data_IF_556916311810
#
_entry.id   IF_556916311810
#
_cell.length_a   1.000
_cell.length_b   1.000
_cell.length_c   1.000
_cell.angle_alpha   90.00
_cell.angle_beta   90.00
_cell.angle_gamma   90.00
#
_symmetry.space_group_name_H-M   'P 1'
#
loop_
_entity.id
_entity.type
_entity.pdbx_description
1 polymer ?
#
# COMPACT_ATOMS: atom_id res chain seq x y z
N UNK A 1 -16.50 28.57 5.78
CA UNK A 1 -15.92 27.64 7.21
C UNK A 1 -14.77 26.66 6.92
N UNK A 2 -13.85 26.40 7.71
CA UNK A 2 -12.65 25.15 7.24
C UNK A 2 -13.60 23.94 7.34
N UNK A 3 -13.01 23.25 6.34
CA UNK A 3 -13.42 22.23 6.28
C UNK A 3 -13.30 20.86 7.32
N UNK A 4 -11.75 21.04 8.04
CA UNK A 4 -11.76 20.30 9.66
C UNK A 4 -10.25 20.98 10.08
N UNK A 5 -10.51 21.05 11.15
CA UNK A 5 -8.61 21.49 11.49
C UNK A 5 -7.66 20.03 11.79
N UNK A 6 -8.65 18.90 11.50
CA UNK A 6 -7.29 17.58 11.17
C UNK A 6 -6.45 18.14 10.16
N UNK A 7 -6.89 18.43 9.28
CA UNK A 7 -6.23 18.47 8.05
C UNK A 7 -5.46 19.68 7.84
N UNK A 8 -4.96 20.10 9.07
CA UNK A 8 -3.82 21.66 9.24
C UNK A 8 -2.72 20.34 10.01
N UNK A 9 -3.40 19.38 10.41
CA UNK A 9 -2.32 18.25 11.22
C UNK A 9 -2.19 16.69 10.66
N UNK A 10 -2.41 17.30 9.53
CA UNK A 10 -2.42 15.93 8.44
C UNK A 10 -1.26 14.93 8.71
N UNK A 11 -0.13 15.80 8.97
CA UNK A 11 0.97 14.67 8.92
C UNK A 11 1.34 14.44 10.13
N UNK A 12 1.20 14.76 11.58
CA UNK A 12 0.86 14.54 12.43
C UNK A 12 -0.40 13.52 12.82
N UNK A 13 -1.70 13.31 12.37
CA UNK A 13 -2.38 12.60 12.83
C UNK A 13 -2.12 11.40 12.21
N UNK A 14 -1.52 11.34 10.64
CA UNK A 14 -0.90 9.93 9.68
C UNK A 14 -0.24 9.42 10.73
N UNK A 15 0.80 10.09 11.09
CA UNK A 15 2.22 9.63 12.06
C UNK A 15 1.54 9.01 13.41
N UNK A 16 0.93 9.53 13.98
CA UNK A 16 0.12 9.03 15.22
C UNK A 16 -0.87 7.77 14.95
N UNK A 17 -1.36 7.79 14.06
CA UNK A 17 -2.20 6.35 13.09
C UNK A 17 -1.12 5.22 13.12
N UNK A 18 0.02 5.34 11.97
CA UNK A 18 0.55 4.72 12.36
C UNK A 18 1.29 4.12 13.07
N UNK A 19 1.82 4.67 13.93
CA UNK A 19 2.04 4.43 15.18
C UNK A 19 1.29 3.46 16.02
N UNK A 20 0.02 4.15 15.80
CA UNK A 20 -0.86 3.06 16.68
C UNK A 20 -1.16 1.80 16.21
N UNK A 21 -1.07 1.80 14.82
CA UNK A 21 -1.27 0.71 14.10
C UNK A 21 0.01 -0.12 14.03
N UNK A 22 0.94 0.33 14.10
CA UNK A 22 2.63 -0.72 14.60
C UNK A 22 2.41 -1.45 16.06
N UNK A 23 2.05 -0.56 17.02
CA UNK A 23 1.61 -0.96 18.46
C UNK A 23 -0.05 -1.92 18.15
N UNK A 24 -1.05 -1.94 17.61
CA UNK A 24 -1.72 -3.00 17.76
C UNK A 24 -1.14 -3.90 17.03
N UNK A 25 -0.53 -4.11 16.04
CA UNK A 25 0.23 -5.44 15.44
C UNK A 25 1.14 -5.37 16.10
N UNK A 26 2.23 -5.53 16.15
CA UNK A 26 3.31 -6.22 17.60
C UNK A 26 2.80 -6.41 18.35
N UNK A 27 1.87 -5.48 19.55
CA UNK A 27 1.75 -5.56 20.93
C UNK A 27 0.60 -6.83 20.91
N UNK A 28 -0.69 -6.71 19.82
CA UNK A 28 -1.97 -7.82 20.03
C UNK A 28 -2.59 -8.40 19.16
N UNK A 29 -2.14 -7.84 17.79
CA UNK A 29 -2.33 -8.89 16.66
C UNK A 29 -1.80 -9.70 17.00
N UNK A 30 -0.33 -9.68 16.08
CA UNK A 30 0.38 -11.23 16.18
C UNK A 30 1.15 -12.12 17.46
N UNK A 31 1.23 -11.59 18.46
CA UNK A 31 1.23 -12.28 19.77
C UNK A 31 -0.34 -12.82 20.28
N UNK A 32 -1.10 -12.32 20.09
CA UNK A 32 -2.40 -12.79 20.65
C UNK A 32 -3.33 -12.93 19.77
N UNK A 33 -4.37 -11.98 18.69
CA UNK A 33 -5.64 -12.38 18.58
C UNK A 33 -5.30 -13.38 17.01
N UNK A 34 -4.14 -12.94 16.20
CA UNK A 34 -3.26 -13.88 15.20
C UNK A 34 -3.75 -15.52 15.08
N UNK A 35 -3.18 -16.01 16.40
CA UNK A 35 -2.85 -17.40 16.68
C UNK A 35 -4.34 -17.67 17.24
N UNK A 36 -5.24 -17.00 18.19
CA UNK A 36 -6.33 -17.06 18.60
C UNK A 36 -7.67 -17.18 17.37
N UNK A 37 -7.49 -16.15 16.53
CA UNK A 37 -8.33 -15.82 15.53
C UNK A 37 -7.82 -17.50 13.82
N UNK A 38 -6.57 -17.60 14.38
CA UNK A 38 -6.41 -18.09 12.86
C UNK A 38 -5.82 -19.82 13.26
N UNK A 39 -5.26 -20.20 14.33
CA UNK A 39 -5.10 -21.40 15.02
C UNK A 39 -3.93 -21.73 14.24
N UNK A 40 -3.96 -22.89 13.92
CA UNK A 40 -2.39 -23.61 13.48
C UNK A 40 -2.43 -23.28 12.29
N UNK A 41 -3.15 -22.72 11.66
CA UNK A 41 -3.20 -21.79 9.98
C UNK A 41 -2.20 -20.44 10.30
N UNK A 42 -2.18 -20.00 11.47
CA UNK A 42 -1.11 -18.59 11.04
C UNK A 42 0.43 -19.22 11.99
N UNK A 43 0.59 -19.87 13.17
CA UNK A 43 1.16 -20.65 13.91
C UNK A 43 2.18 -21.45 12.90
N UNK A 44 1.93 -22.12 12.28
CA UNK A 44 2.67 -22.89 11.33
C UNK A 44 3.22 -22.47 9.97
N UNK A 45 2.31 -21.23 9.49
CA UNK A 45 2.89 -20.61 8.10
C UNK A 45 4.19 -19.89 8.53
N UNK A 46 4.74 -19.70 7.30
CA UNK A 46 6.38 -18.84 7.22
C UNK A 46 6.18 -17.81 7.35
N UNK A 47 7.29 -17.06 8.25
CA UNK A 47 7.21 -15.56 8.18
C UNK A 47 6.87 -15.04 6.73
N UNK A 48 6.97 -15.27 5.83
CA UNK A 48 6.67 -13.91 5.25
C UNK A 48 4.86 -14.19 4.60
N UNK A 49 4.03 -15.48 5.12
CA UNK A 49 2.47 -15.91 4.31
C UNK A 49 1.93 -15.22 5.85
N UNK A 50 3.02 -15.38 7.01
CA UNK A 50 2.29 -14.73 8.30
C UNK A 50 2.33 -13.17 8.10
N UNK A 51 3.15 -12.32 7.56
CA UNK A 51 3.48 -10.90 7.88
C UNK A 51 1.91 -10.63 6.35
N UNK A 52 1.87 -11.29 4.98
CA UNK A 52 0.91 -11.32 4.57
C UNK A 52 -0.50 -11.30 4.98
N UNK A 53 -0.74 -12.70 5.41
CA UNK A 53 -1.81 -12.52 6.07
C UNK A 53 -2.07 -11.36 7.43
N UNK A 54 -1.56 -10.94 8.45
CA UNK A 54 -1.21 -9.88 9.04
C UNK A 54 -1.89 -8.83 8.24
N UNK A 55 -0.62 -8.63 7.14
CA UNK A 55 -1.47 -7.11 6.57
C UNK A 55 -2.77 -7.09 6.04
N UNK A 56 -3.25 -8.22 5.22
CA UNK A 56 -4.40 -7.88 5.29
C UNK A 56 -5.79 -8.01 5.97
N UNK A 57 -5.59 -8.56 7.15
CA UNK A 57 -6.64 -8.40 8.48
C UNK A 57 -6.37 -6.88 8.72
N UNK A 58 -5.46 -6.39 9.37
CA UNK A 58 -5.07 -4.57 9.01
C UNK A 58 -5.28 -4.07 8.45
N UNK A 59 -5.38 -4.22 7.10
CA UNK A 59 -5.72 -3.18 5.92
C UNK A 59 -7.14 -3.60 6.32
N UNK A 60 -7.66 -4.62 5.65
CA UNK A 60 -9.56 -5.07 5.81
C UNK A 60 -10.08 -4.60 6.96
N UNK A 61 -9.41 -4.31 8.33
CA UNK A 61 -10.07 -3.35 9.27
C UNK A 61 -9.98 -2.15 9.25
N UNK A 62 -8.95 -1.36 9.11
CA UNK A 62 -8.66 -0.60 8.69
C UNK A 62 -9.68 0.57 7.45
N UNK A 63 -9.81 -0.13 6.44
CA UNK A 63 -10.76 -0.54 5.66
C UNK A 63 -12.02 -0.34 6.05
N UNK A 64 -12.41 -1.04 6.98
CA UNK A 64 -13.93 -1.36 7.91
C UNK A 64 -14.23 -0.13 8.39
N UNK A 65 -12.98 0.69 8.85
CA UNK A 65 -13.36 1.69 9.86
C UNK A 65 -13.29 2.87 8.79
N UNK A 66 -12.92 2.76 7.66
CA UNK A 66 -13.22 3.63 6.88
C UNK A 66 -14.39 4.30 6.43
N UNK A 67 -15.54 2.79 5.84
CA UNK A 67 -16.88 2.54 5.65
C UNK A 67 -17.63 3.34 6.69
N UNK A 68 -17.37 4.02 8.24
CA UNK A 68 -18.07 4.71 9.07
C UNK A 68 -18.16 5.72 8.42
N UNK A 69 -17.47 6.24 7.79
CA UNK A 69 -17.44 7.55 6.93
C UNK A 69 -18.60 7.56 5.88
N UNK A 70 -19.05 6.19 5.20
CA UNK A 70 -19.83 5.90 4.80
C UNK A 70 -21.63 7.08 4.37
N UNK A 71 -21.95 7.10 6.35
CA UNK A 71 -23.00 7.95 6.60
C UNK A 71 -22.25 9.43 6.19
N UNK A 72 -21.23 10.12 6.40
CA UNK A 72 -21.06 11.29 6.15
C UNK A 72 -21.18 11.61 4.78
N UNK A 73 -20.43 10.80 3.73
CA UNK A 73 -20.39 10.73 2.48
C UNK A 73 -21.92 10.84 1.85
N UNK A 74 -22.83 10.13 2.71
CA UNK A 74 -24.50 10.36 1.95
C UNK A 74 -24.95 12.00 2.64
N UNK A 75 -24.38 11.96 3.83
CA UNK A 75 -24.99 13.46 3.92
C UNK A 75 -24.33 14.54 2.80
N UNK A 76 -23.33 14.58 2.58
CA UNK A 76 -22.30 15.47 2.08
C UNK A 76 -22.92 15.29 0.55
N UNK A 77 -22.86 14.03 -0.16
CA UNK A 77 -23.62 14.00 -1.57
C UNK A 77 -25.02 13.69 -2.14
N UNK A 78 -25.66 13.12 -0.96
CA UNK A 78 -27.18 13.10 -1.69
C UNK A 78 -28.24 13.95 -0.62
N UNK A 79 -27.84 13.95 0.71
CA UNK A 79 -28.79 15.38 1.52
C UNK A 79 -27.93 16.65 1.22
N UNK A 80 -26.99 16.90 0.84
CA UNK A 80 -26.20 17.54 0.29
C UNK A 80 -25.96 19.03 2.28
N UNK A 81 -25.58 18.58 2.74
CA UNK A 81 -25.36 18.84 4.09
C UNK A 81 -23.90 19.92 4.08
N UNK A 82 -23.83 20.92 4.45
CA UNK A 82 -22.55 21.51 4.52
C UNK A 82 -21.02 20.59 5.17
N UNK A 83 -20.24 20.89 5.23
CA UNK A 83 -19.22 20.31 5.65
C UNK A 83 -18.70 20.20 7.40
N UNK A 84 -19.06 21.51 7.54
CA UNK A 84 -18.87 22.00 9.13
C UNK A 84 -20.42 21.81 9.84
N UNK A 85 -21.40 21.37 9.22
CA UNK A 85 -22.37 20.78 9.94
C UNK A 85 -22.28 19.74 11.16
N UNK A 86 -23.01 20.03 11.95
CA UNK A 86 -22.75 18.86 13.16
C UNK A 86 -23.27 17.81 13.03
N UNK A 87 -22.45 16.71 13.54
CA UNK A 87 -22.89 14.70 12.86
C UNK A 87 -24.31 14.52 14.17
N UNK A 88 -25.52 14.82 13.49
CA UNK A 88 -26.60 14.52 14.71
C UNK A 88 -26.65 13.45 15.26
N UNK A 89 -26.12 12.29 15.29
CA UNK A 89 -25.64 11.13 15.78
C UNK A 89 -25.04 11.24 17.22
N UNK A 90 -24.22 11.98 17.32
CA UNK A 90 -23.11 12.43 18.28
C UNK A 90 -23.42 13.59 18.90
N UNK A 91 -24.93 13.83 19.30
CA UNK A 91 -25.34 15.39 20.03
C UNK A 91 -24.47 15.00 21.50
N UNK A 92 -24.08 15.97 22.05
CA UNK A 92 -22.88 15.59 23.57
C UNK A 92 -22.86 17.22 23.92
N UNK A 93 -22.48 17.59 24.95
CA UNK A 93 -22.83 18.74 25.54
C UNK A 93 -21.51 19.51 25.33
N UNK A 94 -20.22 19.38 25.22
CA UNK A 94 -19.12 19.69 24.82
C UNK A 94 -18.58 19.41 23.63
N UNK A 95 -18.39 20.66 22.75
CA UNK A 95 -17.78 20.65 21.09
C UNK A 95 -18.66 19.18 20.35
N UNK A 96 -19.52 19.34 19.55
CA UNK A 96 -19.92 19.11 18.04
C UNK A 96 -18.89 19.03 16.85
N UNK A 97 -18.40 17.35 17.39
CA UNK A 97 -18.11 16.88 15.42
C UNK A 97 -19.21 16.97 14.22
N UNK A 98 -18.08 17.82 13.81
CA UNK A 98 -18.61 17.92 12.20
C UNK A 98 -18.47 16.88 11.18
N UNK A 99 -19.05 16.87 9.78
CA UNK A 99 -19.05 15.91 8.59
C UNK A 99 -17.84 16.29 8.27
N UNK A 100 -16.96 17.38 8.38
CA UNK A 100 -15.54 17.48 7.62
C UNK A 100 -14.83 16.88 8.33
N UNK A 101 -15.03 16.99 9.89
CA UNK A 101 -13.86 16.12 10.74
C UNK A 101 -13.87 14.45 10.98
N UNK A 102 -15.07 13.91 10.65
CA UNK A 102 -14.96 12.83 10.30
C UNK A 102 -14.66 12.19 9.15
N UNK A 103 -15.11 12.90 7.42
CA UNK A 103 -14.63 13.04 6.29
C UNK A 103 -12.94 12.99 6.36
N UNK A 104 -12.69 14.03 7.23
CA UNK A 104 -11.12 14.18 7.54
C UNK A 104 -10.29 13.08 8.12
N UNK A 105 -10.48 13.06 9.06
CA UNK A 105 -10.32 11.44 9.65
C UNK A 105 -10.27 10.23 8.65
N UNK A 106 -11.15 9.91 8.22
CA UNK A 106 -11.26 8.65 7.49
C UNK A 106 -10.45 9.12 5.85
N UNK A 107 -9.93 10.27 5.75
CA UNK A 107 -9.40 10.86 4.42
C UNK A 107 -7.54 10.79 4.95
N UNK A 108 -7.37 10.86 5.99
CA UNK A 108 -5.97 10.88 6.65
C UNK A 108 -5.83 9.49 7.04
N UNK A 109 -6.43 8.76 7.02
CA UNK A 109 -6.18 7.01 7.78
C UNK A 109 -5.87 6.45 6.06
N UNK A 110 -6.58 6.63 5.04
CA UNK A 110 -6.45 6.04 3.68
C UNK A 110 -4.63 6.43 3.59
N UNK A 111 -3.75 7.39 3.38
CA UNK A 111 -2.46 7.03 3.10
C UNK A 111 -2.22 6.19 4.47
N UNK A 112 -2.37 6.50 5.53
CA UNK A 112 -1.92 5.51 6.52
C UNK A 112 -1.58 3.86 6.07
N UNK A 113 -2.57 3.53 5.72
CA UNK A 113 -3.81 2.21 5.34
C UNK A 113 -2.21 2.00 4.17
N UNK A 114 -1.73 2.83 3.30
CA UNK A 114 -1.11 2.78 2.50
C UNK A 114 0.40 2.75 2.24
N UNK A 115 1.10 3.43 3.47
CA UNK A 115 2.22 2.80 4.05
C UNK A 115 2.77 2.01 4.70
N UNK A 116 1.29 1.83 5.55
CA UNK A 116 1.43 0.27 6.82
C UNK A 116 1.44 -0.85 5.05
N UNK A 117 1.12 -0.83 4.61
CA UNK A 117 1.01 -1.62 3.19
C UNK A 117 2.69 -1.95 2.32
N UNK A 118 2.57 -0.57 2.21
CA UNK A 118 4.63 -0.69 1.63
C UNK A 118 5.01 -1.38 2.75
N UNK A 119 5.24 -1.09 3.75
CA UNK A 119 6.17 -0.61 4.80
C UNK A 119 6.58 -2.47 5.32
N UNK A 120 5.24 -3.26 5.41
CA UNK A 120 4.75 -4.33 6.15
C UNK A 120 4.93 -5.76 5.39
N UNK A 121 4.76 -5.38 3.98
CA UNK A 121 4.57 -6.70 2.92
C UNK A 121 5.82 -6.78 2.83
N UNK A 122 6.02 -7.70 3.05
CA UNK A 122 7.73 -8.83 2.68
C UNK A 122 8.04 -8.82 0.71
N UNK A 123 6.83 -8.83 0.58
CA UNK A 123 7.20 -8.90 -1.42
C UNK A 123 5.50 -7.92 -2.27
N UNK A 124 6.00 -6.74 -2.53
CA UNK A 124 4.70 -6.32 -3.32
C UNK A 124 5.24 -5.83 -4.55
N UNK A 125 3.96 -6.25 -5.72
CA UNK A 125 4.41 -6.00 -7.11
C UNK A 125 4.84 -4.50 -7.22
N UNK A 126 5.61 -4.62 -8.52
CA UNK A 126 5.55 -3.30 -9.21
C UNK A 126 4.16 -2.28 -9.40
N UNK A 127 3.62 -3.02 -9.87
CA UNK A 127 2.54 -2.24 -10.01
C UNK A 127 1.02 -1.90 -8.73
N UNK A 128 1.36 -2.45 -7.90
CA UNK A 128 0.66 -2.71 -7.07
C UNK A 128 1.46 -1.60 -5.49
N UNK A 129 3.14 -1.37 -5.53
CA UNK A 129 3.79 -0.13 -5.15
C UNK A 129 3.49 1.02 -6.27
N UNK A 130 3.37 1.19 -6.92
CA UNK A 130 3.39 2.22 -7.83
C UNK A 130 1.99 2.96 -7.58
N UNK A 131 0.74 2.41 -7.45
CA UNK A 131 -0.88 2.20 -7.00
C UNK A 131 -0.88 3.13 -5.65
N UNK A 132 -0.04 2.36 -4.85
CA UNK A 132 0.14 2.58 -3.64
C UNK A 132 0.84 4.12 -2.83
N UNK A 133 1.72 4.33 -4.06
CA UNK A 133 2.62 5.74 -4.09
C UNK A 133 2.15 6.61 -4.79
N UNK A 134 0.90 6.36 -6.14
CA UNK A 134 0.35 7.00 -6.26
C UNK A 134 -1.03 7.74 -5.58
N UNK A 135 -1.73 6.81 -4.97
CA UNK A 135 -2.50 6.87 -4.13
C UNK A 135 -1.99 8.21 -3.00
N UNK A 136 -0.96 7.76 -2.28
CA UNK A 136 -0.05 8.81 -1.26
C UNK A 136 -0.19 9.69 -1.60
N UNK A 137 0.50 9.81 -3.09
CA UNK A 137 0.80 11.48 -3.64
C UNK A 137 -0.01 12.21 -4.07
N UNK A 138 -1.74 11.45 -4.26
CA UNK A 138 -2.48 12.76 -4.75
C UNK A 138 -3.08 12.90 -3.64
N UNK A 139 -3.37 12.16 -2.51
CA UNK A 139 -3.83 12.56 -0.88
C UNK A 139 -2.95 13.38 -0.49
N UNK A 140 -1.74 13.52 -0.60
CA UNK A 140 -0.32 14.90 -0.48
C UNK A 140 -1.05 15.93 -0.93
N UNK A 141 -1.61 15.85 -2.50
CA UNK A 141 -1.45 16.54 -3.17
C UNK A 141 -2.69 17.59 -3.13
N UNK A 142 -4.05 17.10 -2.58
CA UNK A 142 -5.07 17.14 -2.28
C UNK A 142 -5.02 17.84 -1.07
N UNK A 143 -4.49 17.62 0.01
CA UNK A 143 -4.29 18.45 1.35
C UNK A 143 -3.45 19.46 1.19
N UNK A 144 -2.34 20.34 0.34
CA UNK A 144 -1.95 20.89 -0.19
C UNK A 144 -2.52 21.98 -0.79
N UNK A 145 -3.47 21.22 -1.74
CA UNK A 145 -4.69 22.27 -2.47
C UNK A 145 -5.87 22.84 -1.84
N UNK A 146 -6.21 21.71 -0.91
CA UNK A 146 -7.33 22.60 0.21
C UNK A 146 -6.82 23.09 1.41
N UNK A 147 -5.69 23.36 1.78
CA UNK A 147 -4.94 24.12 2.74
C UNK A 147 -4.71 25.39 2.38
N UNK A 148 -3.93 25.15 0.71
CA UNK A 148 -3.74 26.78 0.10
C UNK A 148 -4.57 27.90 -0.16
N UNK A 149 -5.89 27.02 0.24
CA UNK A 149 -7.00 27.84 -0.24
C UNK A 149 -7.87 28.03 1.05
N UNK A 150 -7.03 28.01 1.91
CA UNK A 150 -7.62 27.89 3.44
C UNK A 150 -8.73 27.11 3.86
N UNK A 151 -8.95 25.51 2.99
CA UNK A 151 -10.27 24.86 3.41
C UNK A 151 -11.66 25.31 2.48
N UNK A 152 -11.79 26.89 2.29
CA UNK A 152 -12.41 27.29 1.82
C UNK A 152 -12.58 27.61 0.16
N UNK A 153 -14.04 27.60 -0.26
CA UNK A 153 -13.87 28.04 -1.25
C UNK A 153 -14.52 26.89 -2.60
N UNK A 154 -14.34 27.01 -3.59
CA UNK A 154 -14.88 25.92 -4.63
C UNK A 154 -14.12 25.38 -5.21
N UNK A 155 -12.77 25.34 -5.56
CA UNK A 155 -11.62 24.35 -5.18
C UNK A 155 -11.34 23.70 -4.45
N UNK A 156 -11.54 23.98 -3.11
CA UNK A 156 -11.00 23.92 -1.37
C UNK A 156 -12.02 22.49 -1.55
N UNK A 157 -13.12 23.02 -1.73
CA UNK A 157 -14.22 21.91 -1.46
C UNK A 157 -14.43 20.65 -2.81
N UNK A 158 -14.38 21.36 -3.97
CA UNK A 158 -14.43 20.13 -4.71
C UNK A 158 -12.82 19.36 -5.03
N UNK A 159 -12.22 19.72 -4.88
CA UNK A 159 -10.67 18.57 -4.40
C UNK A 159 -11.19 17.91 -3.40
N UNK A 160 -11.64 17.81 -2.24
CA UNK A 160 -11.51 17.47 -1.13
C UNK A 160 -12.39 16.39 -1.37
N UNK A 161 -14.06 17.17 -2.16
CA UNK A 161 -15.00 16.12 -2.46
C UNK A 161 -14.40 14.91 -3.70
N UNK A 162 -13.75 14.98 -4.65
CA UNK A 162 -13.35 14.42 -5.39
C UNK A 162 -12.34 13.57 -4.55
N UNK A 163 -11.22 13.37 -3.93
CA UNK A 163 -10.70 12.91 -3.24
C UNK A 163 -11.74 11.82 -2.61
N UNK A 164 -12.79 12.16 -1.82
CA UNK A 164 -13.93 11.40 -1.13
C UNK A 164 -14.24 10.48 -2.36
N UNK A 165 -14.69 10.82 -3.21
CA UNK A 165 -15.16 9.75 -4.17
C UNK A 165 -14.02 8.62 -4.22
N UNK A 166 -13.13 9.35 -4.85
CA UNK A 166 -11.90 8.23 -4.88
C UNK A 166 -11.85 7.37 -3.55
N UNK A 167 -11.86 8.02 -2.63
CA UNK A 167 -11.80 6.84 -1.18
C UNK A 167 -12.90 5.95 -1.13
N UNK A 168 -14.11 6.59 -1.56
CA UNK A 168 -15.27 5.59 -1.13
C UNK A 168 -15.04 4.37 -2.54
N UNK A 169 -14.90 4.72 -3.16
CA UNK A 169 -14.72 2.92 -4.09
C UNK A 169 -13.41 2.86 -4.03
N UNK A 170 -12.53 3.31 -3.87
CA UNK A 170 -11.56 1.99 -3.23
C UNK A 170 -11.12 1.64 -1.63
N UNK A 171 -12.34 2.34 -1.08
CA UNK A 171 -11.96 1.85 0.73
C UNK A 171 -13.26 0.51 0.41
N UNK A 172 -14.12 0.50 -0.20
CA UNK A 172 -15.60 -0.70 -0.37
C UNK A 172 -14.97 -1.50 -1.10
N UNK A 173 -14.64 -1.35 -2.74
CA UNK A 173 -14.03 -2.39 -3.89
C UNK A 173 -12.52 -3.28 -3.30
N UNK A 174 -11.77 -2.38 -2.53
CA UNK A 174 -10.45 -2.83 -2.10
C UNK A 174 -10.72 -4.32 -1.28
N UNK A 175 -11.67 -3.79 -0.79
CA UNK A 175 -12.40 -4.57 0.63
C UNK A 175 -11.96 -5.88 0.39
N UNK A 176 -12.82 -7.06 -1.17
CA UNK A 176 -12.88 -7.60 -1.68
C UNK A 176 -11.67 -8.74 -1.97
N UNK A 177 -10.60 -8.17 -2.59
CA UNK A 177 -9.56 -8.78 -2.78
C UNK A 177 -8.58 -9.08 -1.17
N UNK A 178 -8.86 -8.10 -0.18
CA UNK A 178 -8.28 -8.58 0.88
C UNK A 178 -9.10 -9.82 1.82
N UNK A 179 -10.41 -9.76 1.44
CA UNK A 179 -11.12 -10.88 1.95
C UNK A 179 -10.89 -12.31 1.34
N UNK A 180 -10.24 -11.98 0.23
CA UNK A 180 -10.35 -13.39 -0.79
C UNK A 180 -9.09 -13.48 -0.30
N UNK A 181 -8.03 -13.30 -0.35
CA UNK A 181 -6.54 -13.70 0.42
C UNK A 181 -6.88 -14.18 1.58
N UNK A 182 -7.59 -13.36 2.74
CA UNK A 182 -7.52 -14.12 3.94
C UNK A 182 -8.20 -15.60 3.94
N UNK A 183 -9.11 -15.85 3.42
CA UNK A 183 -10.19 -17.16 2.93
C UNK A 183 -9.28 -17.94 2.22
N UNK A 184 -8.38 -17.26 1.26
CA UNK A 184 -7.32 -18.21 0.44
C UNK A 184 -6.23 -18.95 1.28
N UNK A 185 -6.12 -18.07 2.45
CA UNK A 185 -5.00 -18.68 3.10
C UNK A 185 -5.99 -19.96 4.51
N UNK A 186 -7.08 -19.88 4.68
CA UNK A 186 -8.19 -20.17 5.53
C UNK A 186 -8.00 -21.89 5.01
N UNK A 187 -8.75 -21.43 3.62
CA UNK A 187 -9.58 -22.51 3.07
C UNK A 187 -8.71 -23.20 1.79
N UNK A 188 -7.49 -23.59 1.90
CA UNK A 188 -6.65 -23.45 0.90
C UNK A 188 -7.10 -25.14 0.09
N UNK A 189 -7.49 -25.67 1.28
CA UNK A 189 -8.14 -27.32 0.76
C UNK A 189 -9.36 -27.49 0.21
N UNK A 190 -10.20 -26.40 -0.42
CA UNK A 190 -11.69 -26.20 -0.92
C UNK A 190 -11.21 -25.26 -2.05
N UNK A 191 -11.01 -25.48 -3.22
CA UNK A 191 -10.97 -24.68 -4.50
C UNK A 191 -11.62 -24.71 -4.96
N UNK A 192 -12.45 -25.29 -4.94
CA UNK A 192 -13.99 -24.95 -5.44
C UNK A 192 -14.41 -23.69 -4.84
N UNK A 193 -14.52 -23.79 -3.83
CA UNK A 193 -15.19 -22.32 -2.65
C UNK A 193 -13.88 -21.20 -3.09
N UNK A 194 -12.86 -21.44 -3.40
CA UNK A 194 -11.74 -20.20 -3.48
C UNK A 194 -12.21 -19.96 -4.97
N UNK A 195 -12.39 -20.72 -5.36
CA UNK A 195 -12.77 -20.32 -7.20
C UNK A 195 -14.13 -18.86 -7.07
N UNK A 196 -14.70 -19.34 -6.20
CA UNK A 196 -16.11 -18.41 -6.41
C UNK A 196 -15.42 -17.39 -5.53
N UNK A 197 -15.09 -17.16 -4.60
CA UNK A 197 -14.53 -16.23 -3.97
C UNK A 197 -13.60 -15.11 -4.69
N UNK A 198 -13.00 -15.31 -5.32
CA UNK A 198 -11.78 -15.03 -6.17
C UNK A 198 -12.74 -14.26 -7.69
N UNK A 199 -13.60 -15.21 -8.23
CA UNK A 199 -14.79 -15.13 -8.76
C UNK A 199 -15.38 -13.39 -8.34
N UNK A 200 -15.85 -13.51 -7.35
CA UNK A 200 -17.00 -12.56 -6.62
C UNK A 200 -15.69 -11.32 -6.38
N UNK A 201 -14.83 -11.71 -6.04
CA UNK A 201 -13.49 -10.13 -5.80
C UNK A 201 -13.70 -9.71 -7.25
N UNK A 202 -13.10 -11.00 -8.39
CA UNK A 202 -12.69 -9.80 -9.61
C UNK A 202 -13.90 -9.66 -10.59
N UNK A 203 -15.39 -9.76 -9.85
CA UNK A 203 -16.71 -8.92 -10.46
C UNK A 203 -16.98 -7.86 -9.44
N UNK A 204 -16.20 -7.85 -8.93
CA UNK A 204 -16.42 -6.86 -7.51
C UNK A 204 -15.41 -5.53 -7.88
N UNK A 205 -14.31 -5.83 -8.38
CA UNK A 205 -13.13 -4.78 -8.65
C UNK A 205 -13.62 -4.34 -10.00
N UNK A 206 -13.87 -5.09 -10.67
CA UNK A 206 -14.40 -4.47 -12.67
C UNK A 206 -15.66 -3.80 -12.02
N UNK A 207 -16.45 -4.02 -11.04
CA UNK A 207 -18.00 -3.17 -10.89
C UNK A 207 -17.47 -2.25 -10.42
N UNK A 208 -16.74 -1.95 -9.31
CA UNK A 208 -16.25 -1.19 -8.68
C UNK A 208 -15.84 0.22 -9.52
N UNK A 209 -14.63 -0.22 -9.97
CA UNK A 209 -14.03 0.54 -10.96
C UNK A 209 -14.59 1.08 -12.28
N UNK A 210 -16.05 0.67 -12.47
CA UNK A 210 -16.47 1.46 -13.70
C UNK A 210 -17.66 2.20 -13.06
N UNK A 211 -18.45 1.91 -11.96
CA UNK A 211 -18.96 2.79 -11.10
C UNK A 211 -18.16 4.48 -10.57
N UNK A 212 -17.04 4.44 -10.21
CA UNK A 212 -16.01 4.64 -9.66
C UNK A 212 -15.87 6.11 -11.15
N UNK A 213 -15.82 5.07 -12.77
CA UNK A 213 -15.38 5.94 -13.65
C UNK A 213 -16.71 6.90 -13.74
N UNK A 214 -17.99 6.16 -13.65
CA UNK A 214 -19.11 6.68 -14.15
C UNK A 214 -19.21 8.16 -12.98
N UNK A 215 -19.27 7.61 -11.09
CA UNK A 215 -19.41 8.66 -10.62
C UNK A 215 -18.34 9.80 -10.78
N UNK A 216 -17.07 9.60 -10.92
CA UNK A 216 -16.07 11.20 -11.22
C UNK A 216 -16.27 11.15 -12.72
N UNK A 217 -16.82 10.62 -13.83
CA UNK A 217 -17.07 11.73 -15.02
C UNK A 217 -18.56 12.31 -14.32
N UNK A 218 -19.43 12.34 -14.12
CA UNK A 218 -20.44 12.97 -13.36
C UNK A 218 -19.98 13.97 -12.53
N UNK A 219 -18.84 14.15 -11.97
CA UNK A 219 -18.69 15.01 -10.88
C UNK A 219 -17.87 15.81 -12.24
N UNK A 220 -17.35 15.57 -12.74
CA UNK A 220 -16.26 16.59 -13.61
C UNK A 220 -17.16 16.94 -14.77
N UNK A 221 -18.04 16.87 -15.10
CA UNK A 221 -18.73 17.40 -16.58
C UNK A 221 -19.70 18.53 -15.51
N UNK A 222 -19.93 18.38 -14.17
CA UNK A 222 -20.37 19.60 -13.66
C UNK A 222 -19.67 20.64 -12.67
N UNK A 223 -18.05 20.46 -12.70
CA UNK A 223 -17.33 21.19 -12.33
C UNK A 223 -16.59 21.78 -13.71
N UNK A 224 -16.60 21.17 -14.74
CA UNK A 224 -15.28 20.59 -15.80
C UNK A 224 -14.90 22.31 -16.09
N UNK A 225 -16.43 23.79 -16.34
CA UNK A 225 -16.31 24.96 -16.99
C UNK A 225 -14.89 25.49 -16.02
N UNK A 226 -15.26 25.25 -14.77
CA UNK A 226 -14.14 26.26 -13.65
C UNK A 226 -13.18 25.02 -13.23
N UNK A 227 -12.82 24.64 -13.64
CA UNK A 227 -11.68 23.62 -13.50
C UNK A 227 -10.39 24.16 -14.19
N UNK A 228 -9.14 24.32 -13.59
CA UNK A 228 -7.75 25.20 -14.54
C UNK A 228 -7.68 23.81 -15.59
N UNK A 229 -7.08 23.94 -16.60
CA UNK A 229 -6.19 23.50 -17.54
C UNK A 229 -5.81 22.10 -17.06
N UNK A 230 -4.59 22.59 -16.19
CA UNK A 230 -3.58 21.77 -15.48
C UNK A 230 -4.01 20.38 -15.28
N UNK A 231 -5.16 20.84 -13.82
CA UNK A 231 -5.80 19.69 -13.59
C UNK A 231 -6.81 18.59 -14.67
N UNK A 232 -7.27 19.13 -15.53
CA UNK A 232 -7.81 18.57 -16.83
C UNK A 232 -6.47 17.52 -17.42
N UNK A 233 -5.43 17.78 -17.92
CA UNK A 233 -4.60 17.05 -18.66
C UNK A 233 -4.38 15.94 -17.09
N UNK A 234 -3.95 16.55 -16.15
CA UNK A 234 -3.45 15.48 -14.82
C UNK A 234 -4.09 14.57 -14.60
N UNK A 235 -5.66 14.88 -13.54
CA UNK A 235 -6.55 14.63 -13.66
C UNK A 235 -6.76 12.99 -14.53
N UNK A 236 -6.85 13.48 -15.73
CA UNK A 236 -7.19 12.67 -17.28
C UNK A 236 -6.18 10.96 -16.80
N UNK A 237 -4.77 11.54 -17.09
CA UNK A 237 -3.93 10.62 -16.76
C UNK A 237 -3.47 10.00 -15.16
N UNK A 238 -3.77 10.49 -14.60
CA UNK A 238 -4.25 9.71 -13.44
C UNK A 238 -5.18 9.01 -13.64
N UNK A 239 -6.15 9.20 -13.67
CA UNK A 239 -7.91 8.64 -13.94
C UNK A 239 -7.19 7.39 -14.61
N UNK A 240 -6.45 7.11 -15.98
CA UNK A 240 -5.84 6.14 -16.81
C UNK A 240 -5.03 5.18 -16.45
N UNK A 241 -3.98 5.65 -15.39
CA UNK A 241 -3.39 4.78 -14.51
C UNK A 241 -3.84 4.24 -13.40
N UNK A 242 -4.80 4.67 -12.60
CA UNK A 242 -5.43 4.04 -11.50
C UNK A 242 -6.52 3.27 -12.24
N UNK A 243 -7.12 3.12 -13.38
CA UNK A 243 -8.08 2.58 -13.95
C UNK A 243 -7.18 1.15 -14.26
N UNK A 244 -6.46 1.40 -14.88
CA UNK A 244 -5.29 0.41 -15.04
C UNK A 244 -5.03 -0.57 -14.41
N UNK A 245 -4.50 0.17 -12.95
CA UNK A 245 -4.18 -0.83 -11.91
C UNK A 245 -5.55 -1.47 -11.13
N UNK A 246 -6.47 -0.69 -11.41
CA UNK A 246 -7.88 -2.18 -11.09
C UNK A 246 -8.19 -2.79 -12.45
N UNK A 247 -8.00 -2.85 -13.01
CA UNK A 247 -8.24 -3.85 -14.33
C UNK A 247 -7.04 -4.88 -13.61
N UNK A 248 -6.07 -4.35 -13.69
CA UNK A 248 -4.94 -5.47 -13.41
C UNK A 248 -5.07 -6.35 -12.38
N UNK A 249 -5.54 -5.67 -10.97
CA UNK A 249 -5.97 -6.56 -9.68
C UNK A 249 -7.41 -7.38 -9.86
N UNK A 250 -8.26 -6.98 -10.91
CA UNK A 250 -9.25 -8.01 -10.98
C UNK A 250 -9.09 -9.05 -11.98
N UNK A 251 -7.95 -8.63 -13.07
CA UNK A 251 -7.16 -9.61 -14.13
C UNK A 251 -6.70 -10.98 -12.76
N UNK A 252 -5.80 -10.34 -11.88
CA UNK A 252 -4.78 -11.13 -11.01
C UNK A 252 -6.02 -11.96 -9.91
N UNK A 253 -7.11 -11.59 -9.85
CA UNK A 253 -8.22 -12.62 -9.17
C UNK A 253 -8.90 -13.15 -10.15
N UNK A 254 -9.27 -12.94 -11.11
CA UNK A 254 -9.70 -13.93 -12.02
C UNK A 254 -8.78 -14.94 -12.60
N UNK A 255 -7.53 -14.85 -12.90
CA UNK A 255 -6.40 -15.58 -12.83
C UNK A 255 -6.56 -17.14 -11.47
N UNK A 256 -6.20 -15.92 -10.56
CA UNK A 256 -6.22 -17.27 -9.49
C UNK A 256 -7.54 -18.20 -9.69
N UNK A 257 -8.96 -17.30 -9.70
CA UNK A 257 -9.99 -18.20 -9.83
C UNK A 257 -9.72 -19.34 -10.88
N UNK A 258 -9.24 -19.04 -12.35
CA UNK A 258 -9.23 -20.03 -13.01
C UNK A 258 -8.34 -21.45 -12.81
N UNK A 259 -6.81 -20.96 -12.02
CA UNK A 259 -6.07 -21.96 -11.29
C UNK A 259 -7.08 -22.91 -10.07
N UNK A 260 -7.85 -22.10 -9.16
CA UNK A 260 -8.83 -23.03 -8.51
C UNK A 260 -9.63 -24.13 -9.01
N UNK A 261 -9.84 -23.37 -10.64
CA UNK A 261 -11.29 -24.29 -10.69
C UNK A 261 -10.60 -25.67 -11.54
N UNK A 262 -8.85 -25.75 -12.08
CA UNK A 262 -8.32 -26.08 -12.70
C UNK A 262 -7.78 -27.41 -11.03
N UNK A 263 -7.22 -27.02 -10.27
CA UNK A 263 -7.17 -27.56 -8.97
C UNK A 263 -8.53 -28.50 -8.42
N UNK A 264 -9.73 -28.14 -8.53
CA UNK A 264 -10.91 -28.59 -8.03
C UNK A 264 -11.45 -29.88 -9.16
N UNK A 265 -10.98 -29.46 -10.50
CA UNK A 265 -11.57 -30.89 -11.57
C UNK A 265 -10.40 -31.69 -11.38
N UNK A 266 -8.96 -31.46 -10.77
CA UNK A 266 -8.25 -32.87 -10.47
C UNK A 266 -8.26 -33.33 -9.23
N UNK A 267 -8.70 -32.46 -8.20
CA UNK A 267 -9.95 -33.39 -7.38
C UNK A 267 -10.48 -34.38 -7.42
N UNK A 268 -11.47 -33.68 -8.31
CA UNK A 268 -12.15 -34.71 -8.37
C UNK A 268 -12.34 -35.76 -9.66
N UNK A 269 -11.16 -35.82 -10.09
CA UNK A 269 -11.01 -37.11 -11.06
C UNK A 269 -9.94 -38.08 -10.17
N UNK A 270 -9.54 -37.54 -9.50
CA UNK A 270 -8.46 -38.38 -8.48
C UNK A 270 -9.11 -39.10 -6.75
N UNK A 271 -10.57 -39.41 -7.21
CA UNK A 271 -11.72 -39.80 -6.25
C UNK A 271 -11.03 -41.19 -5.37
N UNK A 272 -9.69 -41.76 -5.61
CA UNK A 272 -9.75 -43.26 -5.48
C UNK A 272 -8.68 -43.86 -5.18
N UNK A 273 -7.73 -42.77 -5.13
CA UNK A 273 -6.26 -42.86 -3.84
C UNK A 273 -6.34 -41.90 -2.11
N UNK A 274 -7.97 -42.22 -2.03
CA UNK A 274 -8.00 -41.29 -0.70
C UNK A 274 -7.76 -42.13 0.64
N UNK A 275 -7.72 -42.91 0.93
CA UNK A 275 -7.26 -44.03 1.97
C UNK A 275 -6.39 -44.86 2.37
N UNK A 276 -5.16 -44.55 1.49
CA UNK A 276 -3.73 -44.90 1.93
C UNK A 276 -2.32 -44.03 1.83
N UNK A 277 -2.53 -42.77 1.77
CA UNK A 277 -1.31 -41.73 1.96
C UNK A 277 -1.30 -40.23 2.67
N UNK A 278 -2.22 -40.55 3.58
CA UNK A 278 -2.56 -39.04 4.48
C UNK A 278 -1.46 -39.29 5.26
N UNK A 279 0.16 -39.44 4.75
CA UNK A 279 0.83 -39.62 6.10
C UNK A 279 2.42 -39.28 5.46
N UNK A 280 2.78 -39.07 4.45
CA UNK A 280 4.24 -38.61 3.98
C UNK A 280 4.79 -38.02 2.81
N UNK A 281 3.98 -37.38 2.26
CA UNK A 281 4.46 -35.83 1.24
C UNK A 281 4.02 -35.04 1.80
N UNK A 282 4.58 -34.33 2.22
CA UNK A 282 4.36 -32.49 3.09
C UNK A 282 5.54 -32.48 3.42
N UNK A 283 6.58 -32.30 2.36
CA UNK A 283 8.19 -31.82 2.14
C UNK A 283 9.07 -31.37 0.78
N UNK A 284 8.38 -30.88 -0.43
CA UNK A 284 8.98 -30.59 -1.64
C UNK A 284 8.60 -29.95 -2.06
N UNK A 285 7.69 -29.48 -2.01
CA UNK A 285 6.56 -27.94 -2.84
C UNK A 285 7.01 -26.97 -2.03
N UNK A 286 8.53 -26.50 -1.96
CA UNK A 286 8.57 -24.98 -1.32
C UNK A 286 9.42 -24.11 -3.01
N UNK A 287 8.94 -23.23 -2.81
CA UNK A 287 9.44 -22.37 -4.22
C UNK A 287 7.86 -22.72 -5.46
N UNK A 288 6.95 -21.76 -4.95
CA UNK A 288 5.71 -21.67 -6.17
C UNK A 288 6.25 -19.86 -5.46
N UNK A 289 7.19 -19.02 -6.18
CA UNK A 289 7.45 -17.80 -6.09
C UNK A 289 6.40 -17.25 -6.18
N UNK A 290 5.36 -16.90 -5.03
CA UNK A 290 4.20 -15.66 -5.45
C UNK A 290 4.32 -14.31 -6.28
N UNK A 291 5.29 -13.99 -6.60
CA UNK A 291 5.78 -13.39 -8.05
C UNK A 291 5.89 -14.03 -9.54
N UNK A 292 5.35 -14.70 -9.73
CA UNK A 292 5.51 -15.62 -11.20
C UNK A 292 3.68 -15.20 -11.66
N UNK A 293 2.97 -14.87 -10.61
CA UNK A 293 1.60 -14.24 -11.38
C UNK A 293 1.73 -12.81 -11.78
N UNK A 294 2.56 -12.54 -11.96
CA UNK A 294 3.39 -11.20 -12.55
C UNK A 294 4.22 -11.43 -13.48
N UNK A 295 3.73 -11.97 -14.38
CA UNK A 295 4.74 -12.25 -15.66
C UNK A 295 6.34 -12.88 -15.50
N UNK A 296 6.30 -13.83 -16.03
CA UNK A 296 7.23 -14.03 -17.25
C UNK A 296 6.92 -13.29 -18.18
N UNK A 297 7.57 -12.43 -18.64
CA UNK A 297 7.47 -12.63 -20.43
C UNK A 297 7.36 -13.27 -21.15
N UNK A 298 6.53 -13.75 -21.46
CA UNK A 298 6.63 -14.71 -22.75
C UNK A 298 7.68 -14.60 -24.00
N UNK A 299 8.54 -15.76 -23.90
CA UNK A 299 9.19 -15.88 -24.71
C UNK A 299 8.72 -15.45 -25.87
N UNK A 300 9.56 -13.89 -26.39
CA UNK A 300 9.63 -13.29 -27.35
C UNK A 300 10.54 -14.50 -28.37
N UNK A 301 9.73 -14.99 -29.27
CA UNK A 301 10.17 -16.12 -30.28
C UNK A 301 11.38 -15.50 -30.94
N UNK A 302 12.67 -15.88 -31.00
CA UNK A 302 13.68 -15.24 -31.65
C UNK A 302 13.22 -15.65 -32.80
N UNK A 303 12.76 -14.52 -33.35
CA UNK A 303 12.47 -13.83 -34.83
C UNK A 303 13.85 -13.55 -35.29
N UNK A 304 14.16 -14.69 -36.23
CA UNK A 304 15.48 -14.33 -36.81
C UNK A 304 15.87 -12.82 -37.83
N UNK A 305 16.24 -12.02 -36.85
CA UNK A 305 16.87 -10.95 -37.54
C UNK A 305 17.53 -11.63 -38.94
N UNK A 306 16.57 -10.96 -40.02
CA UNK A 306 16.91 -11.17 -41.40
C UNK A 306 17.11 -9.59 -41.93
N UNK A 307 18.41 -10.22 -41.97
CA UNK A 307 19.13 -9.17 -42.39
C UNK A 307 18.55 -9.02 -43.23
N UNK A 308 18.19 -7.63 -43.57
CA UNK A 308 18.04 -6.95 -45.44
C UNK A 308 19.38 -7.23 -46.13
N UNK A 309 19.72 -7.70 -46.42
CA UNK A 309 21.36 -7.13 -47.91
C UNK A 309 19.96 -6.31 -48.68
N UNK A 310 20.79 -5.01 -48.56
CA UNK A 310 19.99 -4.01 -49.71
C UNK A 310 20.47 -4.84 -51.03
N UNK A 311 20.22 -4.49 -52.37
CA UNK A 311 20.11 -4.83 -53.19
C UNK A 311 21.77 -5.11 -53.55
N UNK A 312 22.33 -5.53 -54.31
CA UNK A 312 23.64 -5.89 -54.52
C UNK A 312 23.60 -5.62 -56.33
N UNK A 313 24.73 -4.37 -56.21
CA UNK A 313 24.82 -4.48 -57.44
C UNK A 313 26.95 -4.71 -57.64
N UNK A 314 26.79 -5.56 -58.39
CA UNK A 314 28.37 -5.56 -59.24
C UNK A 314 29.45 -6.27 -58.33
N UNK A 315 29.74 -7.11 -59.45
CA UNK A 315 30.90 -7.47 -59.63
C UNK A 315 32.27 -7.81 -59.09
N UNK A 316 32.71 -8.73 -58.39
CA UNK A 316 34.10 -9.37 -58.86
C UNK A 316 35.04 -8.46 -58.49
N UNK A 317 35.98 -9.05 -57.64
CA UNK A 317 37.31 -9.28 -58.50
C UNK A 317 38.34 -10.41 -57.17
N UNK A 318 38.99 -10.76 -57.73
CA UNK A 318 39.68 -11.96 -56.60
C UNK A 318 41.34 -10.94 -56.21
N UNK A 319 41.90 -11.91 -55.33
CA UNK A 319 43.25 -11.68 -54.72
C UNK A 319 43.12 -11.02 -52.61
N UNK A 320 43.68 -12.06 -52.26
CA UNK A 320 44.77 -12.43 -52.35
C UNK A 320 45.61 -11.55 -51.15
N UNK A 321 46.07 -13.14 -49.90
CA UNK A 321 47.10 -12.13 -48.97
C UNK A 321 46.63 -12.01 -47.49
N UNK A 322 48.17 -12.95 -46.49
CA UNK A 322 48.30 -13.28 -45.54
C UNK A 322 48.17 -12.25 -44.41
N UNK A 323 48.23 -12.25 -43.34
CA UNK A 323 49.11 -11.83 -42.52
C UNK A 323 48.48 -11.44 -40.80
N UNK A 324 48.70 -11.95 -39.65
CA UNK A 324 49.19 -11.33 -38.37
C UNK A 324 48.17 -10.14 -37.48
N UNK A 325 47.71 -10.61 -36.97
CA UNK A 325 48.00 -9.95 -34.88
C UNK A 325 46.90 -8.84 -34.65
N UNK A 326 46.13 -8.92 -33.65
CA UNK A 326 46.63 -8.72 -32.20
C UNK A 326 45.62 -8.55 -31.55
N UNK A 327 45.15 -9.18 -30.55
CA UNK A 327 44.45 -9.21 -29.59
C UNK A 327 45.08 -8.15 -28.20
N UNK A 328 43.73 -7.87 -27.87
CA UNK A 328 44.31 -6.91 -26.95
C UNK A 328 42.63 -7.16 -25.68
N UNK A 329 42.60 -7.80 -24.61
CA UNK A 329 41.95 -8.09 -23.86
C UNK A 329 42.44 -6.99 -22.50
N UNK A 330 41.29 -5.94 -22.35
CA UNK A 330 41.59 -5.61 -20.76
C UNK A 330 40.60 -5.68 -19.98
N UNK A 331 41.00 -6.63 -18.97
CA UNK A 331 40.46 -7.03 -18.15
C UNK A 331 40.59 -6.22 -16.79
N UNK A 332 39.29 -5.84 -16.23
CA UNK A 332 39.25 -4.94 -15.01
C UNK A 332 39.09 -5.87 -13.72
N UNK A 333 40.30 -6.14 -12.89
CA UNK A 333 40.23 -7.21 -12.02
C UNK A 333 39.82 -6.21 -10.55
N UNK A 334 39.50 -5.97 -9.61
CA UNK A 334 38.91 -5.77 -8.23
C UNK A 334 38.90 -6.81 -7.19
N UNK A 335 40.46 -6.91 -7.12
CA UNK A 335 40.47 -7.83 -5.89
C UNK A 335 40.01 -7.51 -4.84
N UNK A 336 39.19 -8.26 -4.15
CA UNK A 336 38.52 -8.06 -2.31
C UNK A 336 39.08 -9.49 -1.86
N UNK A 337 40.20 -9.57 -0.72
CA UNK A 337 40.78 -10.48 -0.29
C UNK A 337 39.70 -11.30 0.56
N UNK A 338 39.46 -12.78 0.44
CA UNK A 338 38.54 -13.68 1.30
C UNK A 338 39.82 -14.20 2.34
N UNK A 339 39.68 -13.74 3.61
CA UNK A 339 39.99 -14.70 4.63
C UNK A 339 39.34 -14.49 5.80
N UNK A 340 38.57 -15.55 6.21
CA UNK A 340 38.12 -15.25 8.24
C UNK A 340 37.17 -15.80 8.51
N UNK A 341 37.48 -17.23 8.56
CA UNK A 341 36.42 -18.10 9.48
C UNK A 341 36.61 -17.66 11.06
N UNK A 342 35.57 -16.94 11.91
CA UNK A 342 35.26 -16.99 13.35
C UNK A 342 34.04 -17.50 13.63
N UNK A 343 34.27 -18.40 14.24
CA UNK A 343 33.37 -19.14 15.59
C UNK A 343 32.21 -18.20 16.37
N UNK A 344 31.29 -19.25 16.25
CA UNK A 344 30.26 -18.31 17.61
C UNK A 344 30.79 -18.69 18.78
N UNK A 345 31.15 -17.88 19.54
CA UNK A 345 31.05 -18.38 20.80
C UNK A 345 31.59 -16.66 21.68
N UNK A 346 30.77 -16.55 22.53
CA UNK A 346 30.96 -14.91 23.13
C UNK A 346 30.68 -13.52 22.44
N UNK A 347 29.55 -13.52 23.15
CA UNK A 347 28.77 -11.95 23.24
C UNK A 347 28.16 -11.85 24.06
N UNK A 348 28.32 -11.57 24.97
CA UNK A 348 28.04 -10.85 25.86
C UNK A 348 28.90 -9.71 26.36
N UNK A 349 28.73 -8.30 25.85
CA UNK A 349 29.45 -7.26 26.36
C UNK A 349 28.57 -6.64 27.09
N UNK A 350 29.48 -6.14 28.09
CA UNK A 350 28.83 -5.14 28.98
C UNK A 350 28.37 -3.75 28.50
N UNK A 351 27.32 -3.22 29.26
CA UNK A 351 26.94 -2.07 29.17
C UNK A 351 27.95 -0.87 29.35
N UNK A 352 28.10 0.52 27.70
CA UNK A 352 28.92 1.24 27.77
C UNK A 352 28.95 2.12 29.53
N UNK A 353 30.27 2.57 29.73
CA UNK A 353 30.18 3.37 31.18
C UNK A 353 30.68 4.52 30.56
N UNK A 354 30.36 5.21 29.09
CA UNK A 354 30.61 6.82 28.96
C UNK A 354 29.40 7.41 28.72
N UNK A 355 28.19 6.30 28.62
CA UNK A 355 26.99 7.13 28.49
C UNK A 355 26.48 8.06 29.74
N UNK A 356 26.92 7.07 31.01
CA UNK A 356 26.35 7.70 32.24
C UNK A 356 27.16 8.81 32.71
N UNK A 357 28.12 8.67 32.13
CA UNK A 357 28.53 10.52 33.08
C UNK A 357 28.52 11.30 32.02
N UNK A 358 27.95 11.49 30.44
CA UNK A 358 27.53 13.07 30.46
C UNK A 358 26.22 13.08 30.88
N UNK A 359 25.17 12.41 30.89
CA UNK A 359 23.93 12.70 32.06
C UNK A 359 24.21 13.29 33.41
N UNK A 360 25.32 13.01 33.86
CA UNK A 360 26.15 13.84 34.96
C UNK A 360 26.40 15.14 35.12
N UNK A 361 26.76 15.63 33.88
CA UNK A 361 27.79 16.73 33.46
C UNK A 361 26.29 17.46 33.42
N UNK A 362 25.41 17.67 32.24
CA UNK A 362 24.34 18.29 31.85
C UNK A 362 23.61 18.78 33.14
N UNK A 363 23.43 18.03 33.98
CA UNK A 363 22.04 18.44 35.12
C UNK A 363 23.02 19.06 36.06
N UNK A 364 23.86 19.27 36.02
CA UNK A 364 24.59 20.01 36.55
C UNK A 364 25.13 21.67 36.65
N UNK A 365 24.57 21.98 34.90
CA UNK A 365 25.08 23.10 34.60
C UNK A 365 23.74 23.62 34.42
N UNK A 366 22.44 23.18 34.29
CA UNK A 366 21.14 23.52 34.28
C UNK A 366 20.62 24.26 35.63
N UNK A 367 21.34 23.38 36.95
CA UNK A 367 20.64 23.77 38.48
C UNK A 367 21.69 24.73 38.72
N UNK A 368 22.55 25.40 37.85
CA UNK A 368 23.52 26.59 38.59
C UNK A 368 23.07 28.25 37.58
N UNK A 369 22.08 27.96 36.48
CA UNK A 369 21.32 29.10 36.06
C UNK A 369 20.35 29.77 36.88
N UNK A 370 19.54 28.85 37.45
CA UNK A 370 18.21 29.31 37.94
C UNK A 370 18.50 29.94 39.50
N UNK A 371 20.25 30.47 39.85
CA UNK A 371 20.11 31.30 41.16
C UNK A 371 20.45 32.29 41.09
N UNK A 372 20.57 33.26 39.80
CA UNK A 372 20.81 34.54 39.57
C UNK A 372 19.63 35.55 39.16
N UNK A 373 18.01 35.15 39.54
CA UNK A 373 16.89 36.16 38.89
C UNK A 373 16.12 36.48 40.32
N UNK A 374 16.43 36.71 41.70
CA UNK A 374 15.81 37.63 42.62
C UNK A 374 16.29 38.56 42.96
N UNK A 375 16.45 39.64 42.29
CA UNK A 375 16.15 41.01 42.91
C UNK A 375 16.36 41.90 41.85
N UNK A 376 14.85 42.15 42.32
CA UNK A 376 13.99 43.61 41.94
C UNK A 376 13.24 44.44 42.92
N UNK A 377 13.20 44.93 43.74
CA UNK A 377 12.62 45.54 44.66
C UNK A 377 11.99 46.82 43.80
N UNK A 378 10.91 47.51 43.90
CA UNK A 378 10.46 48.65 44.48
C UNK A 378 10.45 49.82 43.41
N UNK A 379 9.16 50.63 43.18
CA UNK A 379 8.64 51.71 43.84
C UNK A 379 8.60 52.68 42.48
N UNK A 380 7.04 53.34 43.21
CA UNK A 380 6.99 54.42 42.92
C UNK A 380 5.82 55.08 41.18
N UNK A 381 4.70 55.22 41.05
CA UNK A 381 3.77 56.04 41.63
C UNK A 381 3.54 57.62 40.63
N UNK A 382 2.61 57.55 39.89
CA UNK A 382 1.43 58.81 39.80
C UNK A 382 0.52 57.99 38.91
#
# INVERSE_FOLDING_TARGET
MPISTLLEYSLPVTAVELCVVWMTVHYILEPYAMPKVFGPTYTEMDIVARRSLTNHVVSFFLKVLCCCGAYAVIEVFIVKRPLDAPVQALHGPHRTITIGDFLAFCYLTVPTIYIFEIIYRANISLVSSIHHVGAITINIMGIIIVLSHGQNGFLAETEFKLILIYGVFEMLFEVFPHVAVILYRLRRDEPAFLRKIFLIASCGIFTGTLLEQVAIGMFYHQIWKRFPTSYKVVGLILHVCFMAAQIHGGRVCLQIAQKMAEEAKAKAQDPEKGELTAGSEVSSLTEVDEDEAVMEPQQVARVPIIIMEGPGANKGMKMGGAAHAATTRTSLDMGIPRDGVVSDADYVREPDRRAARNLKETSREELLDHSSSDKWTGGLAS
#
